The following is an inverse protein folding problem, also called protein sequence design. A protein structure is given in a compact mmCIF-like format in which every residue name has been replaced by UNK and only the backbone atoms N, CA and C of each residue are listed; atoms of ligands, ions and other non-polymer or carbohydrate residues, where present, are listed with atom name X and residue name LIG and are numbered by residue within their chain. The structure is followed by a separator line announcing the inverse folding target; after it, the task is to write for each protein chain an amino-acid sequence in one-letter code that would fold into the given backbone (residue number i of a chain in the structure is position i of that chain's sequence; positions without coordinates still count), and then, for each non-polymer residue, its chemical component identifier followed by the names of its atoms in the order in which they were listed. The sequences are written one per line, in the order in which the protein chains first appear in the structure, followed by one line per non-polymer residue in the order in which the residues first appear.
data_IF_156364748990
#
_entry.id   IF_156364748990
#
_cell.length_a   1.000
_cell.length_b   1.000
_cell.length_c   1.000
_cell.angle_alpha   90.00
_cell.angle_beta   90.00
_cell.angle_gamma   90.00
#
_symmetry.space_group_name_H-M   'P 1'
#
loop_
_entity.id
_entity.type
_entity.pdbx_description
1 polymer ?
#
# COMPACT_ATOMS: atom_id res chain seq x y z
N UNK A 1 24.97 -16.18 -2.16
CA UNK A 1 24.01 -16.29 -0.72
C UNK A 1 23.85 -15.53 -0.78
N UNK A 2 24.63 -13.79 -0.19
CA UNK A 2 24.37 -12.45 0.21
C UNK A 2 23.29 -12.14 -0.66
N UNK A 3 23.00 -12.25 -2.12
CA UNK A 3 22.58 -11.50 -2.92
C UNK A 3 20.74 -11.59 -2.31
N UNK A 4 20.57 -13.19 -2.51
CA UNK A 4 19.23 -14.24 -2.55
C UNK A 4 18.93 -13.32 -1.01
N UNK A 5 19.52 -13.58 0.06
CA UNK A 5 19.02 -12.95 1.28
C UNK A 5 18.63 -11.41 1.13
N UNK A 6 19.22 -10.52 0.46
CA UNK A 6 18.97 -8.83 0.55
C UNK A 6 17.39 -9.42 -0.36
N UNK A 7 17.04 -10.09 -1.29
CA UNK A 7 15.71 -9.75 -2.06
C UNK A 7 15.02 -10.60 -1.27
N UNK A 8 15.27 -11.63 -0.21
CA UNK A 8 14.40 -12.09 0.35
C UNK A 8 13.91 -10.77 2.10
N UNK A 9 14.71 -10.29 1.93
CA UNK A 9 14.30 -9.05 3.13
C UNK A 9 13.98 -7.98 2.54
N UNK A 10 13.98 -7.38 1.16
CA UNK A 10 13.59 -6.77 0.25
C UNK A 10 11.73 -6.88 0.74
N UNK A 11 11.71 -8.25 0.52
CA UNK A 11 9.79 -8.48 0.13
C UNK A 11 9.36 -8.85 1.74
N UNK A 12 10.80 -9.22 2.69
CA UNK A 12 9.91 -9.65 4.10
C UNK A 12 9.05 -7.98 4.46
N UNK A 13 10.32 -6.92 4.39
CA UNK A 13 10.07 -5.38 4.89
C UNK A 13 9.55 -4.60 3.73
N UNK A 14 8.96 -5.21 2.67
CA UNK A 14 7.79 -4.89 1.86
C UNK A 14 6.31 -5.10 2.66
N UNK A 15 6.20 -6.47 3.22
CA UNK A 15 4.84 -6.67 3.79
C UNK A 15 4.94 -6.56 5.64
N UNK A 16 6.06 -5.66 5.62
CA UNK A 16 5.44 -5.24 7.11
C UNK A 16 4.72 -3.80 6.99
N UNK A 17 3.31 -3.42 7.59
CA UNK A 17 2.43 -2.98 7.41
C UNK A 17 3.31 -1.75 8.02
N UNK A 18 2.96 -0.30 7.82
CA UNK A 18 3.95 1.21 8.08
C UNK A 18 4.42 1.39 7.08
N UNK A 19 5.58 -0.01 6.97
CA UNK A 19 6.29 0.08 6.20
C UNK A 19 6.49 0.44 4.55
N UNK A 20 6.12 -0.83 3.68
CA UNK A 20 5.70 -1.21 2.98
C UNK A 20 6.62 -0.36 2.02
N UNK A 21 6.68 -0.41 0.77
CA UNK A 21 7.22 0.07 -0.64
C UNK A 21 8.22 1.38 0.06
N UNK A 22 7.69 2.18 0.74
CA UNK A 22 8.43 3.71 1.32
C UNK A 22 9.47 2.99 1.94
N UNK A 23 9.82 1.94 2.99
CA UNK A 23 10.84 1.69 3.66
C UNK A 23 11.61 0.73 2.80
N UNK A 24 11.15 0.16 1.82
CA UNK A 24 11.61 -1.18 0.87
C UNK A 24 12.33 -1.17 0.00
N UNK A 25 12.21 0.24 -0.82
CA UNK A 25 12.48 0.85 -1.97
C UNK A 25 14.31 1.50 -1.53
N UNK A 26 13.97 2.57 -0.86
CA UNK A 26 15.17 3.17 -0.32
C UNK A 26 16.18 2.12 0.51
N UNK A 27 15.77 1.27 1.06
CA UNK A 27 16.72 0.01 1.78
C UNK A 27 17.14 -0.83 0.61
N UNK A 28 16.78 -1.22 -0.52
CA UNK A 28 17.31 -1.65 -1.86
C UNK A 28 18.23 -1.00 -2.53
N UNK A 29 17.99 -0.13 -2.57
CA UNK A 29 18.87 1.15 -3.17
C UNK A 29 20.30 1.42 -2.51
N UNK A 30 19.64 1.20 -0.97
CA UNK A 30 20.89 1.65 -0.31
C UNK A 30 21.74 0.53 -0.27
N UNK A 31 21.36 -0.97 -0.73
CA UNK A 31 22.27 -2.22 -0.81
C UNK A 31 23.43 -1.91 -1.99
N UNK A 32 22.89 -1.38 -3.00
CA UNK A 32 23.06 -0.79 -3.89
C UNK A 32 22.71 -2.26 -5.22
N UNK A 33 21.16 -2.52 -4.74
CA UNK A 33 20.32 -3.24 -5.86
C UNK A 33 19.79 -2.44 -6.73
N UNK A 34 19.87 -3.08 -8.33
CA UNK A 34 19.47 -2.23 -9.46
C UNK A 34 17.97 -1.92 -9.07
N UNK A 35 17.50 -0.53 -9.62
CA UNK A 35 16.51 0.42 -9.27
C UNK A 35 14.80 -0.43 -9.96
N UNK A 36 15.49 -1.01 -11.15
CA UNK A 36 14.00 -1.61 -11.62
C UNK A 36 13.59 -2.35 -10.83
N UNK A 37 14.46 -3.68 -10.59
CA UNK A 37 14.32 -4.44 -10.05
C UNK A 37 13.58 -4.79 -8.25
N UNK A 38 13.70 -3.62 -7.67
CA UNK A 38 13.85 -2.94 -6.51
C UNK A 38 12.32 -2.71 -6.57
N UNK A 39 12.06 -1.79 -7.52
CA UNK A 39 10.84 -1.01 -7.91
C UNK A 39 9.61 -2.00 -7.99
N UNK A 40 10.29 -2.69 -8.95
CA UNK A 40 9.18 -4.02 -9.50
C UNK A 40 8.89 -5.20 -8.29
N UNK A 41 9.82 -5.42 -7.53
CA UNK A 41 9.41 -6.55 -6.42
C UNK A 41 8.44 -6.05 -5.65
N UNK A 42 8.92 -4.66 -5.05
CA UNK A 42 8.36 -4.09 -3.62
C UNK A 42 6.91 -3.38 -4.03
N UNK A 43 7.03 -3.47 -5.37
CA UNK A 43 5.72 -2.75 -6.26
C UNK A 43 4.90 -4.30 -6.29
N UNK A 44 4.79 -5.13 -6.58
CA UNK A 44 4.59 -6.41 -6.84
C UNK A 44 4.20 -7.06 -5.31
N UNK A 45 5.20 -7.10 -4.33
CA UNK A 45 4.81 -7.53 -2.92
C UNK A 45 3.94 -6.64 -2.42
N UNK A 46 4.04 -5.72 -2.55
CA UNK A 46 2.82 -4.74 -1.35
C UNK A 46 1.46 -4.65 -2.19
N UNK A 47 1.31 -4.79 -3.49
CA UNK A 47 -0.36 -4.80 -4.71
C UNK A 47 -0.73 -6.56 -3.76
N UNK A 48 0.38 -7.33 -3.37
CA UNK A 48 0.17 -8.45 -2.63
C UNK A 48 -0.71 -8.79 -1.46
N UNK A 49 -0.02 -7.21 -1.26
CA UNK A 49 -0.32 -7.22 0.48
C UNK A 49 -2.48 -6.91 0.79
N UNK A 50 -2.86 -6.45 -0.77
CA UNK A 50 -4.29 -6.24 -0.45
C UNK A 50 -5.03 -7.71 -0.48
N UNK A 51 -4.88 -8.79 -0.91
CA UNK A 51 -5.44 -9.96 -0.46
C UNK A 51 -5.38 -10.12 0.87
N UNK A 52 -4.58 -10.46 1.11
CA UNK A 52 -4.65 -11.26 2.47
C UNK A 52 -5.54 -10.28 3.56
N UNK A 53 -5.22 -8.90 3.16
CA UNK A 53 -5.26 -7.73 4.21
C UNK A 53 -7.08 -7.25 4.12
N UNK A 54 -7.69 -7.61 2.93
CA UNK A 54 -8.93 -7.31 2.22
C UNK A 54 -9.54 -8.88 2.76
N UNK A 55 -9.53 -10.11 2.70
CA UNK A 55 -9.71 -11.47 3.50
C UNK A 55 -9.50 -11.11 5.16
N UNK A 56 -8.69 -10.96 5.65
CA UNK A 56 -8.78 -10.83 6.90
C UNK A 56 -9.35 -9.79 7.83
N UNK A 57 -9.62 -8.46 7.19
CA UNK A 57 -11.09 -7.61 7.36
C UNK A 57 -12.38 -8.22 7.04
N UNK A 58 -12.74 -8.63 6.16
CA UNK A 58 -13.49 -9.58 5.98
C UNK A 58 -14.28 -10.38 6.80
N UNK A 59 -13.52 -11.49 6.91
CA UNK A 59 -13.85 -12.54 8.04
C UNK A 59 -13.45 -12.31 9.19
N UNK A 60 -13.03 -11.43 10.09
CA UNK A 60 -13.17 -10.70 11.37
C UNK A 60 -14.28 -9.74 11.12
N UNK A 61 -14.47 -9.21 10.35
CA UNK A 61 -15.85 -8.38 10.33
C UNK A 61 -17.03 -9.41 10.30
N UNK A 62 -17.31 -10.77 9.58
CA UNK A 62 -18.43 -11.46 9.51
C UNK A 62 -18.47 -12.63 10.62
N UNK A 63 -17.20 -12.33 11.60
CA UNK A 63 -17.29 -13.85 12.59
C UNK A 63 -17.53 -12.68 13.75
N UNK A 64 -16.66 -11.68 14.16
CA UNK A 64 -16.47 -11.29 15.23
C UNK A 64 -17.27 -9.72 15.31
N UNK A 65 -17.25 -9.20 14.67
CA UNK A 65 -17.52 -7.29 14.56
C UNK A 65 -19.19 -7.02 14.03
N UNK A 66 -19.57 -7.98 13.12
CA UNK A 66 -20.91 -8.05 12.82
C UNK A 66 -21.88 -7.81 13.69
N UNK A 67 -21.49 -8.68 15.20
CA UNK A 67 -22.21 -8.46 16.29
C UNK A 67 -21.93 -7.31 17.53
N UNK A 68 -21.52 -6.34 17.18
CA UNK A 68 -21.01 -5.14 18.27
C UNK A 68 -21.34 -3.65 17.59
N UNK A 69 -21.13 -2.56 18.73
CA UNK A 69 -21.19 -1.81 18.26
C UNK A 69 -20.32 -1.00 16.95
N UNK A 70 -19.01 -2.05 16.10
CA UNK A 70 -18.37 -1.87 15.24
C UNK A 70 -19.65 -2.07 14.17
N UNK A 71 -20.34 -2.63 13.94
CA UNK A 71 -21.38 -2.61 12.93
C UNK A 71 -22.17 -1.28 12.87
N UNK A 72 -22.67 -0.62 13.83
CA UNK A 72 -22.80 0.84 13.91
C UNK A 72 -21.48 1.77 13.31
N UNK A 73 -20.45 1.48 13.75
CA UNK A 73 -19.36 2.47 13.11
C UNK A 73 -19.15 2.21 11.61
N UNK A 74 -19.34 0.54 11.28
CA UNK A 74 -18.90 0.55 9.62
C UNK A 74 -20.18 1.07 9.00
N UNK A 75 -21.16 1.06 9.52
CA UNK A 75 -22.54 1.39 8.34
C UNK A 75 -22.39 2.67 8.67
N UNK A 76 -22.17 3.42 9.39
CA UNK A 76 -22.32 4.99 9.83
C UNK A 76 -21.02 5.66 8.51
N UNK A 77 -19.97 4.87 8.74
CA UNK A 77 -18.70 5.06 7.67
C UNK A 77 -19.31 4.77 6.11
N UNK A 78 -20.34 3.84 6.19
CA UNK A 78 -20.51 3.69 4.41
C UNK A 78 -21.35 4.63 4.56
N UNK A 79 -22.21 5.00 5.28
CA UNK A 79 -23.11 6.12 4.82
C UNK A 79 -22.55 7.76 4.54
N UNK A 80 -22.05 7.79 5.45
CA UNK A 80 -20.58 8.67 5.22
C UNK A 80 -19.47 8.89 3.81
N UNK A 81 -19.29 7.80 3.62
CA UNK A 81 -19.06 7.42 2.64
C UNK A 81 -19.29 7.48 1.22
N UNK A 82 -20.60 7.18 0.92
CA UNK A 82 -20.99 7.10 -0.33
C UNK A 82 -21.20 7.89 -1.35
N UNK A 83 -21.30 9.17 -0.48
CA UNK A 83 -21.34 11.06 -1.71
C UNK A 83 -19.95 10.83 -1.95
N UNK A 84 -18.69 10.31 -0.75
CA UNK A 84 -17.13 10.26 -1.33
C UNK A 84 -17.14 9.33 -2.33
N UNK A 85 -17.94 8.00 -2.29
CA UNK A 85 -17.27 7.14 -3.20
C UNK A 85 -18.07 7.30 -4.91
N UNK A 86 -19.46 8.23 -4.94
CA UNK A 86 -20.28 8.58 -5.66
C UNK A 86 -19.33 9.53 -6.12
N UNK A 87 -18.62 10.45 -5.75
CA UNK A 87 -17.59 11.42 -6.16
C UNK A 87 -16.37 11.36 -6.94
N UNK A 88 -15.88 10.80 -6.08
CA UNK A 88 -13.93 10.24 -5.90
C UNK A 88 -14.38 9.18 -6.04
N UNK A 89 -14.96 8.10 -5.71
CA UNK A 89 -14.99 6.62 -6.18
C UNK A 89 -13.18 5.94 -6.18
N UNK A 90 -13.04 5.03 -7.22
CA UNK A 90 -11.91 4.49 -7.01
C UNK A 90 -10.55 5.37 -7.28
N UNK A 91 -10.84 6.68 -8.00
CA UNK A 91 -9.19 7.51 -8.05
C UNK A 91 -9.11 7.85 -6.89
N UNK A 92 -9.65 8.62 -6.09
CA UNK A 92 -9.55 8.81 -4.62
C UNK A 92 -8.95 8.27 -3.47
N UNK A 93 -9.31 6.78 -4.03
CA UNK A 93 -8.56 5.82 -3.48
C UNK A 93 -7.58 5.63 -3.80
N UNK A 94 -6.82 5.23 -4.93
CA UNK A 94 -5.99 5.90 -6.13
C UNK A 94 -5.03 6.83 -5.65
N UNK A 95 -5.04 7.92 -5.16
CA UNK A 95 -4.51 8.91 -5.08
C UNK A 95 -4.18 8.64 -3.45
N UNK A 96 -4.82 8.34 -2.79
CA UNK A 96 -4.71 8.28 -0.90
C UNK A 96 -3.64 7.31 -1.26
N UNK A 97 -3.27 6.28 -1.60
CA UNK A 97 -2.68 5.03 -1.76
C UNK A 97 -1.48 5.64 -2.21
N UNK A 98 -1.17 6.45 -3.54
CA UNK A 98 -0.05 7.07 -4.07
C UNK A 98 0.69 7.96 -3.20
N UNK A 99 -0.06 8.39 -2.10
CA UNK A 99 0.73 9.48 -1.51
C UNK A 99 1.83 8.34 -0.41
N UNK A 100 3.04 8.86 -0.60
CA UNK A 100 4.28 8.12 0.03
C UNK A 100 4.54 8.43 1.47
N UNK A 101 2.80 8.88 2.30
CA UNK A 101 3.16 9.38 3.80
C UNK A 101 2.87 7.78 4.21
N UNK A 102 3.49 8.03 6.03
CA UNK A 102 3.53 7.49 6.59
C UNK A 102 1.37 6.76 6.97
N UNK A 103 0.89 5.97 6.72
CA UNK A 103 -0.51 5.84 7.21
C UNK A 103 -0.93 5.86 6.17
N UNK A 104 -0.75 6.15 4.95
CA UNK A 104 -1.23 6.13 3.42
C UNK A 104 -0.78 4.88 2.76
N UNK A 105 -1.22 3.73 2.63
CA UNK A 105 -0.90 2.59 1.60
C UNK A 105 -1.41 1.62 1.10
N UNK A 106 -1.27 0.62 0.75
CA UNK A 106 -2.03 -0.32 0.79
C UNK A 106 -2.92 -1.34 1.79
N UNK A 107 -1.80 -0.96 2.95
CA UNK A 107 -3.12 -1.76 4.41
C UNK A 107 -3.79 -0.81 4.23
N UNK A 108 -4.04 0.75 4.80
CA UNK A 108 -4.92 1.41 4.93
C UNK A 108 -5.85 2.02 4.21
N UNK A 109 -5.28 2.06 2.93
CA UNK A 109 -6.19 1.55 1.51
C UNK A 109 -7.15 0.77 1.37
N UNK A 110 -6.67 -0.84 1.76
CA UNK A 110 -7.48 -1.46 1.32
C UNK A 110 -8.62 -1.70 2.92
N UNK A 111 -8.15 -1.70 4.09
CA UNK A 111 -8.93 -1.10 5.33
C UNK A 111 -10.66 0.30 4.92
N UNK A 112 -9.59 1.42 4.58
CA UNK A 112 -11.05 2.51 3.58
C UNK A 112 -11.57 1.96 2.81
N UNK A 113 -11.14 1.15 1.79
CA UNK A 113 -11.97 0.34 0.74
C UNK A 113 -12.90 -0.74 1.40
N UNK A 114 -12.64 -1.28 2.43
CA UNK A 114 -13.44 -1.90 2.67
C UNK A 114 -14.63 -1.18 3.62
N UNK A 115 -14.20 -0.33 4.63
CA UNK A 115 -14.96 0.39 5.18
C UNK A 115 -15.89 1.84 4.25
N UNK A 116 -15.49 1.75 3.23
CA UNK A 116 -16.48 2.40 2.44
C UNK A 116 -17.37 1.37 1.55
N UNK A 117 -17.03 0.17 1.41
CA UNK A 117 -18.07 -0.66 0.75
C UNK A 117 -17.50 -0.82 -0.48
N UNK A 118 -16.73 -0.37 -0.96
CA UNK A 118 -16.00 -1.01 -2.34
C UNK A 118 -16.10 -2.14 -2.59
N UNK A 119 -16.56 -2.86 -3.65
CA UNK A 119 -16.70 -3.87 -4.90
C UNK A 119 -14.93 -4.21 -4.40
N UNK A 120 -14.61 -5.59 -4.09
CA UNK A 120 -13.50 -5.92 -4.08
C UNK A 120 -12.34 -6.06 -5.07
N UNK A 121 -12.89 -5.89 -6.02
CA UNK A 121 -12.37 -5.92 -7.88
C UNK A 121 -11.93 -4.33 -7.97
N UNK A 122 -12.78 -4.05 -7.83
CA UNK A 122 -12.68 -1.87 -8.12
C UNK A 122 -11.62 -1.47 -7.01
N UNK A 123 -11.74 -1.78 -5.60
CA UNK A 123 -11.01 -1.76 -4.43
C UNK A 123 -8.99 -2.31 -4.94
N UNK A 124 -9.35 -3.31 -5.47
CA UNK A 124 -7.86 -3.91 -5.91
C UNK A 124 -6.98 -2.98 -6.87
N UNK A 125 -8.22 -3.06 -8.02
CA UNK A 125 -7.79 -2.01 -9.06
C UNK A 125 -7.16 -0.29 -8.73
N UNK A 126 -7.66 0.20 -7.49
CA UNK A 126 -7.47 1.50 -7.26
C UNK A 126 -6.00 1.61 -6.27
N UNK A 127 -6.11 0.50 -5.28
CA UNK A 127 -5.11 -0.05 -4.54
C UNK A 127 -3.35 -0.23 -4.99
N UNK A 128 -3.41 -1.30 -6.21
CA UNK A 128 -2.63 -1.39 -7.11
C UNK A 128 -2.35 -0.16 -8.00
N UNK A 129 -3.14 0.73 -8.89
CA UNK A 129 -2.88 1.68 -9.19
C UNK A 129 -1.84 2.50 -8.11
N UNK A 130 -2.38 2.98 -7.14
CA UNK A 130 -1.75 3.79 -5.97
C UNK A 130 -0.62 3.44 -5.81
N UNK A 131 -0.05 2.00 -5.45
CA UNK A 131 0.83 1.75 -4.94
C UNK A 131 1.80 1.41 -6.24
N UNK A 132 1.62 1.56 -7.46
CA UNK A 132 2.66 2.02 -8.41
C UNK A 132 2.91 3.40 -8.63
N UNK A 133 1.99 3.88 -8.86
CA UNK A 133 2.58 5.96 -8.68
C UNK A 133 2.83 6.15 -7.64
N UNK A 134 2.74 5.32 -6.25
CA UNK A 134 3.70 5.49 -5.13
C UNK A 134 5.67 5.01 -4.91
N UNK A 135 5.08 3.41 -5.43
CA UNK A 135 5.98 3.30 -6.38
C UNK A 135 7.38 4.03 -7.28
N UNK A 136 6.95 4.57 -8.24
CA UNK A 136 7.33 5.55 -9.10
C UNK A 136 8.02 6.85 -8.37
N UNK A 137 6.49 7.75 -7.11
CA UNK A 137 7.47 8.43 -6.66
C UNK A 137 8.39 8.45 -5.64
N UNK A 138 8.39 7.51 -4.73
CA UNK A 138 9.44 7.00 -4.51
C UNK A 138 10.67 6.37 -4.84
N UNK A 139 10.84 5.72 -5.75
CA UNK A 139 12.00 5.46 -6.67
C UNK A 139 12.55 6.83 -7.37
N UNK A 140 11.75 7.51 -7.85
CA UNK A 140 12.59 8.70 -8.52
C UNK A 140 13.23 9.56 -7.15
N UNK A 141 12.40 9.97 -5.96
CA UNK A 141 12.71 10.84 -4.62
C UNK A 141 14.25 9.79 -4.53
N UNK A 142 13.97 8.71 -4.11
CA UNK A 142 15.43 7.97 -3.55
C UNK A 142 16.64 7.94 -4.72
N UNK A 143 16.48 7.78 -5.96
CA UNK A 143 17.67 7.82 -6.53
C UNK A 143 17.81 9.35 -7.07
N UNK A 144 17.09 10.21 -6.88
CA UNK A 144 17.75 11.48 -7.05
C UNK A 144 18.75 12.03 -6.17
N UNK A 145 18.23 11.37 -4.47
CA UNK A 145 18.81 11.62 -3.56
C UNK A 145 19.85 11.05 -3.41
N UNK A 146 20.00 9.79 -3.74
CA UNK A 146 21.39 9.22 -3.79
C UNK A 146 22.29 9.44 -4.89
N UNK A 147 21.84 10.24 -5.84
CA UNK A 147 22.76 10.71 -7.04
C UNK A 147 23.60 12.17 -6.49
N UNK A 148 22.66 13.00 -5.58
CA UNK A 148 22.94 14.60 -5.02
C UNK A 148 23.84 13.98 -4.06
N UNK A 149 23.73 12.83 -3.38
CA UNK A 149 24.74 12.93 -2.00
C UNK A 149 25.87 12.57 -2.79
N UNK A 150 25.46 11.45 -4.12
CA UNK A 150 27.31 10.64 -4.18
C UNK A 150 27.87 12.12 -5.09
N UNK A 151 27.36 13.04 -5.30
CA UNK A 151 27.80 14.60 -5.87
C UNK A 151 28.78 15.02 -5.22
N UNK A 152 28.19 14.78 -3.93
CA UNK A 152 29.44 16.26 -2.76
C UNK A 152 29.98 15.12 -1.90
N UNK A 153 30.40 13.62 -2.41
CA UNK A 153 31.72 13.00 -1.60
C UNK A 153 32.69 12.57 -2.51
#
# INVERSE_FOLDING_TARGET
MATVSRWAMLVGVTLVPWIELRGSIPLGLAWNLPWYGVALVAVAANVLVFVPTYAALALLYDRWLSRTFVRALVERARRRGQPLIARHGTWGLALFVAVPLPGTGAYSGTALAFLLGLPANRAFGAVAAGVVLAGMVVTLVSTGVLAGVRSLM
#
